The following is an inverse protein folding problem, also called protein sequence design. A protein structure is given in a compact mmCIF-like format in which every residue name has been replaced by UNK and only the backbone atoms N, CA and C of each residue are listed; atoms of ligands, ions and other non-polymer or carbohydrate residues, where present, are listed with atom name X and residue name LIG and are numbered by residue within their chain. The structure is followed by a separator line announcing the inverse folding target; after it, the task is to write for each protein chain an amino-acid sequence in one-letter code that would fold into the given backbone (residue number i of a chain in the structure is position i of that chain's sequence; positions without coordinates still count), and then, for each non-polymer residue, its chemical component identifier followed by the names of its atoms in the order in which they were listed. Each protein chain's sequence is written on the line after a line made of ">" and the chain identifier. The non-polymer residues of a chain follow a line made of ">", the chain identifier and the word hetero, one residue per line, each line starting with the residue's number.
data_IF_489421623407
#
_entry.id   IF_489421623407
#
_cell.length_a   1.000
_cell.length_b   1.000
_cell.length_c   1.000
_cell.angle_alpha   90.00
_cell.angle_beta   90.00
_cell.angle_gamma   90.00
#
_symmetry.space_group_name_H-M   'P 1'
#
loop_
_entity.id
_entity.type
_entity.pdbx_description
1 polymer ?
#
# COMPACT_ATOMS: atom_id res chain seq x y z
N UNK A 1 20.98 14.13 7.72
CA UNK A 1 21.36 15.66 8.15
C UNK A 1 20.55 16.49 7.81
N UNK A 2 19.41 16.80 9.03
CA UNK A 2 18.27 17.41 8.25
C UNK A 2 18.61 19.18 8.15
N UNK A 3 18.17 19.34 6.55
CA UNK A 3 18.33 21.19 6.25
C UNK A 3 17.18 21.48 7.91
N UNK A 4 18.74 22.65 8.26
CA UNK A 4 18.08 23.84 9.56
C UNK A 4 16.97 25.05 8.47
N UNK A 5 16.57 24.99 7.43
CA UNK A 5 15.96 26.00 6.96
C UNK A 5 14.84 25.15 6.06
N UNK A 6 14.30 24.43 6.04
CA UNK A 6 13.06 23.38 6.03
C UNK A 6 12.18 23.65 6.94
N UNK A 7 10.93 24.86 6.46
CA UNK A 7 9.86 25.27 7.07
C UNK A 7 8.97 23.71 7.06
N UNK A 8 8.33 23.47 8.41
CA UNK A 8 7.85 22.76 8.76
C UNK A 8 6.05 22.77 9.06
N UNK A 9 5.24 22.25 8.00
CA UNK A 9 4.04 22.53 8.24
C UNK A 9 3.82 21.62 9.51
N UNK A 10 2.13 22.44 10.23
CA UNK A 10 1.97 21.74 11.73
C UNK A 10 1.77 20.12 11.93
N UNK A 11 1.46 19.77 10.78
CA UNK A 11 0.94 18.58 10.74
C UNK A 11 2.32 16.95 10.85
N UNK A 12 3.03 17.69 10.78
CA UNK A 12 4.49 16.88 11.46
C UNK A 12 4.99 16.95 13.00
N UNK A 13 4.23 18.05 13.50
CA UNK A 13 4.17 18.08 14.82
C UNK A 13 3.03 16.88 15.78
N UNK A 14 2.01 17.03 14.97
CA UNK A 14 0.52 16.62 15.36
C UNK A 14 1.12 14.73 16.03
N UNK A 15 0.40 14.88 16.65
CA UNK A 15 0.92 13.54 17.68
C UNK A 15 -0.66 12.09 16.45
N UNK A 16 0.34 10.73 16.46
CA UNK A 16 -0.51 9.92 15.45
C UNK A 16 -1.97 9.68 15.84
N UNK A 17 -2.33 9.82 17.52
CA UNK A 17 -3.25 9.50 18.15
C UNK A 17 -4.49 10.66 17.17
N UNK A 18 -4.09 11.50 16.78
CA UNK A 18 -4.86 12.95 16.14
C UNK A 18 -5.13 12.95 14.77
N UNK A 19 -4.45 11.24 14.45
CA UNK A 19 -4.14 11.07 12.59
C UNK A 19 -5.00 10.28 12.34
N UNK A 20 -6.19 10.58 11.31
CA UNK A 20 -6.67 9.25 10.44
C UNK A 20 -5.93 8.18 10.28
N UNK A 21 -6.12 7.07 10.18
CA UNK A 21 -5.51 5.89 9.72
C UNK A 21 -5.70 5.90 8.42
N UNK A 22 -6.92 5.97 7.65
CA UNK A 22 -6.82 6.36 6.15
C UNK A 22 -6.45 7.41 5.35
N UNK A 23 -6.52 8.80 6.47
CA UNK A 23 -5.89 9.77 5.18
C UNK A 23 -4.81 10.38 5.71
N UNK A 24 -4.23 9.64 7.21
CA UNK A 24 -2.61 10.27 7.41
C UNK A 24 -3.11 11.50 7.87
N UNK A 25 -4.41 12.43 7.63
CA UNK A 25 -4.24 13.85 8.30
C UNK A 25 -4.84 14.14 9.99
N UNK A 26 -5.39 15.24 10.75
CA UNK A 26 -6.15 15.47 11.30
C UNK A 26 -7.33 14.92 11.36
N UNK A 27 -8.04 14.35 12.37
CA UNK A 27 -9.23 13.95 11.69
C UNK A 27 -10.31 15.30 11.97
N UNK A 28 -11.18 15.57 11.06
CA UNK A 28 -12.40 15.66 10.62
C UNK A 28 -13.88 15.02 10.53
N UNK A 29 -14.38 15.37 11.48
CA UNK A 29 -15.62 14.60 12.25
C UNK A 29 -15.14 13.03 12.47
N UNK A 30 -14.24 12.68 13.56
CA UNK A 30 -14.09 11.37 13.94
C UNK A 30 -15.36 10.72 14.07
N UNK A 31 -14.99 9.70 13.55
CA UNK A 31 -16.32 8.55 13.50
C UNK A 31 -15.55 6.84 13.51
N UNK A 32 -16.18 6.53 14.78
CA UNK A 32 -15.95 5.16 15.48
C UNK A 32 -16.65 4.12 14.39
N UNK A 33 -15.73 2.97 14.02
CA UNK A 33 -16.26 1.81 13.05
C UNK A 33 -16.79 1.13 13.96
N UNK A 34 -17.68 0.56 13.66
CA UNK A 34 -18.67 -0.66 14.31
C UNK A 34 -18.04 -2.18 14.33
N UNK A 35 -16.55 -1.83 14.99
CA UNK A 35 -15.67 -3.30 14.89
C UNK A 35 -15.52 -3.48 15.74
N UNK A 36 -15.46 -3.21 17.44
CA UNK A 36 -15.79 -3.63 18.54
C UNK A 36 -14.25 -3.03 19.47
N UNK A 37 -13.49 -2.14 18.99
CA UNK A 37 -12.07 -2.41 18.98
C UNK A 37 -11.49 -0.49 18.66
N UNK A 38 -12.96 0.55 19.07
CA UNK A 38 -12.41 1.53 18.86
C UNK A 38 -11.83 2.16 17.91
N UNK A 39 -12.20 1.56 17.15
CA UNK A 39 -11.15 2.39 15.70
C UNK A 39 -11.99 3.46 15.02
N UNK A 40 -11.73 4.72 15.08
CA UNK A 40 -12.01 5.98 14.60
C UNK A 40 -11.11 5.99 13.08
N UNK A 41 -12.11 6.78 12.23
CA UNK A 41 -11.81 7.73 10.93
C UNK A 41 -12.44 8.70 10.48
N UNK A 42 -11.79 10.02 9.85
CA UNK A 42 -12.58 10.91 9.33
C UNK A 42 -13.99 10.37 8.83
N UNK A 43 -15.00 11.02 9.18
CA UNK A 43 -16.72 10.55 8.41
C UNK A 43 -16.62 10.62 6.94
N UNK A 44 -16.07 11.50 6.29
CA UNK A 44 -15.77 11.16 5.31
C UNK A 44 -14.52 9.56 5.20
N UNK A 45 -14.13 9.63 5.27
CA UNK A 45 -13.26 8.39 4.79
C UNK A 45 -13.82 7.10 5.17
N UNK A 46 -14.62 7.18 6.21
CA UNK A 46 -15.45 6.07 6.78
C UNK A 46 -16.50 5.66 5.61
N UNK A 47 -17.51 7.09 4.89
CA UNK A 47 -18.56 6.98 4.41
C UNK A 47 -17.67 6.32 2.76
N UNK A 48 -16.66 6.84 2.59
CA UNK A 48 -15.65 6.55 1.44
C UNK A 48 -15.44 4.90 1.27
N UNK A 49 -15.07 4.65 2.17
CA UNK A 49 -14.73 3.34 2.75
C UNK A 49 -16.33 1.84 2.79
N UNK A 50 -17.17 3.04 3.03
CA UNK A 50 -18.81 1.65 2.98
C UNK A 50 -19.19 1.57 1.53
N UNK A 51 -18.80 2.66 0.89
CA UNK A 51 -19.24 3.29 -0.62
C UNK A 51 -18.43 2.16 -1.77
N UNK A 52 -17.52 2.41 -0.97
CA UNK A 52 -16.36 1.34 -2.38
C UNK A 52 -16.17 0.29 -2.37
N UNK A 53 -16.16 -0.13 -0.37
CA UNK A 53 -16.20 -1.93 -0.09
C UNK A 53 -17.58 -2.70 -0.35
N UNK A 54 -18.75 -1.88 -0.11
CA UNK A 54 -19.80 -1.82 -0.74
C UNK A 54 -20.41 -2.49 -2.00
N UNK A 55 -19.74 -3.45 -2.64
CA UNK A 55 -20.14 -4.15 -4.03
C UNK A 55 -22.01 -4.36 -4.16
N UNK A 56 -22.45 -4.55 -5.06
CA UNK A 56 -23.81 -3.79 -5.05
C UNK A 56 -24.09 -4.99 -4.19
N UNK A 57 -24.88 -4.24 -3.18
CA UNK A 57 -26.21 -5.43 -2.33
C UNK A 57 -25.22 -6.16 -0.90
N UNK A 58 -24.30 -5.29 -0.65
CA UNK A 58 -23.45 -5.99 0.54
C UNK A 58 -23.97 -4.38 1.87
N UNK A 59 -24.76 -4.95 2.99
CA UNK A 59 -25.06 -4.51 4.16
C UNK A 59 -24.06 -3.48 4.57
N UNK A 60 -23.77 -2.57 5.01
CA UNK A 60 -23.06 -1.80 5.55
C UNK A 60 -22.43 -2.30 6.73
N UNK A 61 -23.59 -3.18 7.67
CA UNK A 61 -22.90 -4.17 8.91
C UNK A 61 -22.08 -4.80 8.41
N UNK A 62 -22.07 -5.78 7.19
CA UNK A 62 -21.09 -6.77 6.69
C UNK A 62 -19.80 -6.22 5.69
N UNK A 63 -19.52 -4.80 6.16
CA UNK A 63 -18.26 -3.87 5.65
C UNK A 63 -17.05 -4.17 6.68
N UNK A 64 -16.19 -5.03 6.32
CA UNK A 64 -14.81 -4.45 7.56
C UNK A 64 -14.27 -3.52 7.46
N UNK A 65 -13.98 -3.59 8.98
CA UNK A 65 -13.06 -2.57 9.47
C UNK A 65 -11.89 -2.17 8.64
N UNK A 66 -11.26 -1.21 8.16
CA UNK A 66 -9.50 -1.00 7.39
C UNK A 66 -8.80 -1.32 8.34
N UNK A 67 -8.72 -1.68 9.88
CA UNK A 67 -7.90 -1.92 10.97
C UNK A 67 -7.53 -3.03 10.83
N UNK A 68 -8.92 -4.13 11.68
CA UNK A 68 -8.80 -5.23 12.09
C UNK A 68 -9.69 -6.33 11.00
N UNK A 69 -10.17 -5.65 10.11
CA UNK A 69 -10.83 -6.46 8.91
C UNK A 69 -12.64 -7.28 9.77
N UNK A 70 -12.35 -6.56 11.48
CA UNK A 70 -13.98 -7.07 11.59
C UNK A 70 -15.19 -6.33 10.90
N UNK A 71 -16.26 -7.11 11.20
CA UNK A 71 -17.11 -6.28 10.75
C UNK A 71 -18.47 -5.94 11.44
N UNK A 72 -19.55 -5.29 11.73
CA UNK A 72 -20.36 -4.53 12.49
C UNK A 72 -21.29 -6.01 12.77
N UNK A 73 -21.47 -6.63 11.95
CA UNK A 73 -22.16 -8.10 12.09
C UNK A 73 -21.65 -9.20 13.27
N UNK A 74 -20.26 -9.07 13.36
CA UNK A 74 -19.52 -9.91 14.64
C UNK A 74 -19.23 -9.07 15.01
N UNK A 75 -19.63 -7.75 15.78
CA UNK A 75 -19.41 -6.91 16.95
C UNK A 75 -20.67 -6.23 17.51
N UNK A 76 -21.63 -6.59 16.90
CA UNK A 76 -23.15 -6.18 17.33
C UNK A 76 -23.12 -4.36 17.46
N UNK A 77 -22.35 -3.71 16.90
CA UNK A 77 -22.49 -2.40 16.85
C UNK A 77 -22.40 -1.00 16.21
N UNK A 78 -23.19 0.22 16.01
CA UNK A 78 -23.38 0.87 14.84
C UNK A 78 -22.00 1.79 14.80
N UNK A 79 -21.93 2.78 13.45
CA UNK A 79 -21.22 3.72 13.53
C UNK A 79 -21.53 4.43 14.10
N UNK A 80 -20.33 5.37 14.92
CA UNK A 80 -21.01 6.29 16.19
C UNK A 80 -19.76 8.01 15.92
N UNK A 81 -20.09 8.91 15.65
CA UNK A 81 -19.88 9.67 16.39
C UNK A 81 -18.59 9.45 17.67
N UNK A 82 -17.25 10.11 17.49
CA UNK A 82 -16.09 10.28 18.44
C UNK A 82 -16.58 11.15 19.55
N UNK A 83 -17.02 11.64 19.84
CA UNK A 83 -17.35 13.21 20.95
C UNK A 83 -16.11 13.21 21.42
N UNK A 84 -15.77 12.14 22.20
CA UNK A 84 -14.69 12.12 23.15
C UNK A 84 -12.92 12.95 22.36
N UNK A 85 -12.78 12.13 21.39
CA UNK A 85 -11.73 12.37 20.27
C UNK A 85 -11.95 13.79 19.59
N UNK A 86 -13.29 14.09 19.66
CA UNK A 86 -13.38 15.55 19.18
C UNK A 86 -13.15 16.36 19.83
N UNK A 87 -13.59 16.16 21.42
CA UNK A 87 -13.03 17.79 22.44
C UNK A 87 -11.69 17.32 22.28
N UNK A 88 -11.18 15.87 22.48
CA UNK A 88 -9.64 16.24 22.43
C UNK A 88 -8.95 17.08 21.83
N UNK A 89 -9.39 17.48 20.57
CA UNK A 89 -8.92 17.64 18.66
C UNK A 89 -9.21 19.68 19.51
N UNK A 90 -10.24 19.51 19.74
CA UNK A 90 -10.46 21.19 20.45
C UNK A 90 -9.71 21.54 21.17
N UNK A 91 -8.99 20.97 22.34
CA UNK A 91 -8.26 21.18 23.25
C UNK A 91 -6.81 21.22 22.70
N UNK A 92 -6.17 20.40 21.84
CA UNK A 92 -5.23 20.23 21.33
C UNK A 92 -4.58 21.42 20.36
N UNK A 93 -3.38 22.28 20.79
CA UNK A 93 -2.99 23.23 19.52
C UNK A 93 -1.52 22.68 18.80
N UNK A 94 -1.05 22.90 17.61
CA UNK A 94 -0.11 22.42 17.30
C UNK A 94 0.72 23.91 16.39
N UNK A 95 2.21 23.77 17.00
CA UNK A 95 2.51 25.07 16.29
C UNK A 95 2.66 25.06 14.65
N UNK A 96 2.69 25.69 13.60
CA UNK A 96 3.15 25.68 12.05
C UNK A 96 4.30 26.92 11.96
N UNK A 97 5.16 26.58 10.93
CA UNK A 97 6.01 27.53 10.91
C UNK A 97 5.79 28.52 10.15
N UNK A 98 4.45 28.75 9.50
CA UNK A 98 4.05 30.14 9.37
C UNK A 98 3.57 31.22 10.32
N UNK A 99 4.10 30.56 11.35
CA UNK A 99 4.04 31.28 12.73
C UNK A 99 2.59 31.56 13.12
N UNK A 100 1.41 30.57 12.92
CA UNK A 100 0.42 30.77 13.26
C UNK A 100 0.34 28.95 14.58
N UNK A 101 -0.73 29.07 15.47
CA UNK A 101 -0.76 27.93 16.50
C UNK A 101 -2.12 27.57 16.26
N UNK A 102 -2.21 26.69 15.81
CA UNK A 102 -3.41 26.10 14.75
C UNK A 102 -4.28 24.82 16.04
N UNK A 103 -5.52 25.24 16.11
CA UNK A 103 -6.37 24.75 17.16
C UNK A 103 -6.75 23.02 15.96
N UNK A 104 -6.06 21.92 16.26
CA UNK A 104 -6.65 20.75 15.51
C UNK A 104 -8.27 20.44 15.20
N UNK A 105 -8.64 20.73 15.58
CA UNK A 105 -10.77 21.03 15.24
C UNK A 105 -10.31 21.72 13.95
N UNK A 106 -9.76 22.39 14.10
CA UNK A 106 -9.16 23.93 12.81
C UNK A 106 -8.54 23.43 11.68
N UNK A 107 -7.63 22.13 11.55
CA UNK A 107 -6.43 21.90 11.22
C UNK A 107 -6.64 21.98 9.46
N UNK A 108 -8.05 21.00 9.14
CA UNK A 108 -8.33 21.36 7.73
C UNK A 108 -8.75 22.50 6.91
N UNK A 109 -9.19 23.64 7.74
CA UNK A 109 -9.00 25.41 7.77
C UNK A 109 -8.11 25.59 7.54
N UNK A 110 -7.08 25.84 8.30
CA UNK A 110 -5.68 26.21 8.07
C UNK A 110 -4.75 25.64 7.23
N UNK A 111 -5.11 24.09 7.00
CA UNK A 111 -4.54 23.42 5.59
C UNK A 111 -5.06 24.29 4.13
N UNK A 112 -6.26 24.44 4.01
CA UNK A 112 -6.65 25.07 3.01
C UNK A 112 -5.98 26.60 2.46
N UNK A 113 -5.69 26.96 3.73
CA UNK A 113 -5.06 29.02 3.54
C UNK A 113 -3.83 28.90 3.70
N UNK A 114 -2.66 28.18 4.52
CA UNK A 114 -1.71 28.41 5.08
C UNK A 114 -0.77 27.26 3.98
N UNK A 115 -0.02 28.22 2.95
CA UNK A 115 0.93 27.82 1.58
C UNK A 115 1.97 26.95 2.11
N UNK A 116 2.18 26.83 3.65
CA UNK A 116 3.48 26.27 3.80
C UNK A 116 2.74 24.05 4.35
N UNK A 117 1.57 24.29 4.47
CA UNK A 117 0.61 23.30 5.00
C UNK A 117 0.31 22.51 3.54
N UNK A 118 -0.16 23.32 2.92
CA UNK A 118 -0.66 23.08 1.56
C UNK A 118 0.19 22.27 0.56
N UNK A 119 1.66 22.40 0.89
CA UNK A 119 2.85 22.22 -0.01
C UNK A 119 2.57 20.77 0.61
N UNK A 120 2.46 20.40 1.84
CA UNK A 120 2.71 19.18 1.72
C UNK A 120 2.10 18.24 1.92
N UNK A 121 0.40 18.51 2.79
CA UNK A 121 -0.31 17.01 2.81
C UNK A 121 -1.58 17.34 2.47
N UNK A 122 -1.18 17.32 0.87
CA UNK A 122 -2.69 16.96 0.55
C UNK A 122 -3.52 15.67 0.80
N UNK A 123 -5.21 15.89 1.05
CA UNK A 123 -5.72 15.13 1.11
C UNK A 123 -6.77 14.67 -0.12
N UNK A 124 -6.42 13.43 -0.39
CA UNK A 124 -7.04 12.72 -1.68
C UNK A 124 -8.39 13.38 -1.76
N UNK A 125 -8.92 14.51 -2.29
CA UNK A 125 -10.01 14.84 -2.44
C UNK A 125 -10.28 14.88 -3.86
N UNK A 126 -10.86 13.95 -4.51
CA UNK A 126 -11.21 13.57 -5.91
C UNK A 126 -10.76 11.71 -6.32
N UNK A 127 -11.20 10.92 -5.76
CA UNK A 127 -11.69 10.04 -6.95
C UNK A 127 -12.97 10.53 -7.70
N UNK A 128 -12.05 10.96 -9.02
CA UNK A 128 -12.84 11.06 -9.99
C UNK A 128 -13.62 9.73 -10.42
N UNK A 129 -15.24 9.97 -10.03
CA UNK A 129 -15.88 9.16 -10.62
C UNK A 129 -15.63 8.70 -11.82
N UNK A 130 -15.51 7.32 -12.67
CA UNK A 130 -15.08 7.40 -14.19
C UNK A 130 -16.35 7.83 -14.86
N UNK A 131 -16.49 8.94 -15.46
CA UNK A 131 -17.84 9.06 -16.50
C UNK A 131 -18.11 8.02 -17.39
N UNK A 132 -19.06 7.36 -17.05
CA UNK A 132 -19.80 6.18 -18.06
C UNK A 132 -19.81 7.30 -19.41
N UNK A 133 -18.92 7.35 -19.71
CA UNK A 133 -18.95 7.21 -21.83
C UNK A 133 -19.33 6.13 -22.01
N UNK A 134 -20.45 6.07 -22.54
CA UNK A 134 -21.13 5.19 -23.06
C UNK A 134 -20.99 5.00 -24.27
N UNK A 135 -19.89 4.73 -24.94
CA UNK A 135 -19.60 4.15 -26.49
C UNK A 135 -20.68 3.37 -26.80
N UNK A 136 -21.84 3.77 -27.12
CA UNK A 136 -22.58 2.88 -28.50
C UNK A 136 -21.88 2.25 -29.31
N UNK A 137 -21.40 0.90 -30.00
CA UNK A 137 -21.06 0.66 -30.76
C UNK A 137 -22.72 0.45 -31.71
N UNK A 138 -22.49 0.46 -32.17
CA UNK A 138 -23.83 0.57 -33.31
C UNK A 138 -23.43 -0.99 -34.28
N UNK A 139 -24.27 -1.97 -33.76
CA UNK A 139 -24.23 -2.80 -34.45
C UNK A 139 -25.36 -2.83 -35.78
N UNK A 140 -24.96 -2.67 -36.75
CA UNK A 140 -25.71 -2.25 -37.89
C UNK A 140 -25.72 -3.75 -38.74
N UNK A 141 -27.01 -3.91 -39.42
CA UNK A 141 -27.66 -5.42 -39.41
C UNK A 141 -26.85 -6.27 -40.61
N UNK A 142 -26.95 -7.50 -40.31
CA UNK A 142 -27.50 -8.57 -41.46
C UNK A 142 -28.13 -9.71 -41.71
N UNK A 143 -29.90 -9.56 -41.98
CA UNK A 143 -30.77 -10.69 -42.52
C UNK A 143 -30.86 -11.83 -42.84
N UNK A 144 -31.12 -12.90 -42.41
CA UNK A 144 -32.01 -13.86 -43.57
C UNK A 144 -31.89 -15.12 -42.74
N UNK A 145 -33.04 -15.63 -42.05
CA UNK A 145 -34.01 -16.56 -43.08
C UNK A 145 -33.45 -18.25 -43.29
N UNK A 146 -34.04 -18.94 -42.99
CA UNK A 146 -35.55 -19.21 -42.43
C UNK A 146 -34.91 -21.05 -41.78
N UNK A 147 -35.78 -21.13 -40.40
CA UNK A 147 -37.45 -22.32 -40.86
C UNK A 147 -37.10 -23.61 -40.42
N UNK A 148 -38.04 -23.83 -39.40
CA UNK A 148 -38.74 -25.31 -39.03
C UNK A 148 -37.96 -26.14 -38.19
N UNK A 149 -39.02 -26.28 -36.80
CA UNK A 149 -39.74 -27.24 -36.04
C UNK A 149 -38.71 -28.33 -35.29
N UNK A 150 -38.68 -28.11 -33.91
CA UNK A 150 -39.04 -29.46 -32.80
C UNK A 150 -38.07 -30.26 -32.57
N UNK A 151 -37.74 -30.53 -31.38
CA UNK A 151 -38.41 -31.40 -30.37
C UNK A 151 -38.00 -31.21 -28.88
N UNK A 152 -38.77 -31.97 -27.70
CA UNK A 152 -37.99 -31.57 -26.17
C UNK A 152 -37.23 -33.01 -26.64
N UNK A 153 -35.75 -32.36 -26.48
CA UNK A 153 -34.90 -33.28 -25.32
C UNK A 153 -34.60 -33.31 -24.06
N UNK A 154 -35.19 -33.47 -22.87
CA UNK A 154 -34.67 -33.54 -21.46
C UNK A 154 -33.30 -33.71 -21.59
N UNK A 155 -32.15 -33.20 -21.37
CA UNK A 155 -31.03 -33.36 -20.88
C UNK A 155 -30.82 -33.31 -19.65
N UNK A 156 -30.83 -34.86 -18.53
CA UNK A 156 -30.41 -35.07 -17.15
C UNK A 156 -29.08 -34.62 -17.22
N UNK A 157 -28.66 -33.78 -16.53
CA UNK A 157 -27.01 -33.60 -16.17
C UNK A 157 -26.78 -34.13 -14.89
N UNK A 158 -26.20 -35.56 -15.27
CA UNK A 158 -25.77 -36.44 -13.95
C UNK A 158 -24.09 -35.11 -13.08
N UNK A 159 -24.81 -35.54 -11.54
CA UNK A 159 -24.00 -34.47 -10.64
C UNK A 159 -22.93 -34.93 -10.18
N UNK A 160 -21.88 -35.73 -11.00
CA UNK A 160 -20.88 -36.86 -10.37
C UNK A 160 -19.09 -36.44 -11.16
N UNK A 161 -19.15 -35.76 -11.90
CA UNK A 161 -17.78 -35.67 -12.42
C UNK A 161 -17.46 -34.15 -12.78
N UNK A 162 -17.69 -33.41 -11.85
CA UNK A 162 -16.11 -32.47 -11.56
C UNK A 162 -14.79 -33.14 -10.79
N UNK A 163 -14.29 -34.09 -11.68
CA UNK A 163 -12.52 -34.23 -11.90
C UNK A 163 -12.31 -32.54 -11.30
N UNK A 164 -11.95 -32.03 -9.93
CA UNK A 164 -11.38 -30.75 -9.97
C UNK A 164 -9.97 -31.40 -10.48
N UNK A 165 -9.36 -30.67 -11.67
CA UNK A 165 -8.48 -30.66 -12.17
C UNK A 165 -7.12 -29.82 -11.14
N UNK A 166 -6.56 -30.47 -10.24
CA UNK A 166 -5.47 -29.93 -9.31
C UNK A 166 -4.31 -29.86 -10.33
N UNK A 167 -4.69 -29.33 -11.36
CA UNK A 167 -2.97 -28.66 -12.03
C UNK A 167 -3.02 -27.00 -12.35
N UNK A 168 -2.09 -26.43 -11.95
CA UNK A 168 -0.81 -25.57 -11.49
C UNK A 168 -1.42 -24.16 -11.72
N UNK A 169 -1.37 -24.04 -9.80
CA UNK A 169 -2.20 -23.22 -9.12
C UNK A 169 -1.12 -22.55 -8.30
N UNK A 170 0.35 -22.86 -8.65
CA UNK A 170 1.73 -22.22 -8.25
C UNK A 170 2.64 -21.43 -8.98
N UNK A 171 2.05 -21.27 -10.24
CA UNK A 171 2.94 -20.75 -11.14
C UNK A 171 2.77 -19.11 -12.04
N UNK A 172 1.82 -18.44 -10.98
CA UNK A 172 1.88 -17.32 -10.79
C UNK A 172 2.35 -16.39 -9.89
N UNK A 173 3.28 -16.79 -8.93
CA UNK A 173 3.90 -15.65 -7.94
C UNK A 173 4.79 -14.18 -9.02
N UNK A 174 3.51 -13.76 -9.22
CA UNK A 174 4.81 -12.76 -10.14
C UNK A 174 5.73 -11.82 -9.44
N UNK A 175 7.23 -12.35 -9.44
CA UNK A 175 8.35 -11.52 -8.52
C UNK A 175 8.35 -10.15 -8.71
N UNK A 176 8.43 -9.47 -7.65
CA UNK A 176 9.30 -8.62 -7.55
C UNK A 176 10.38 -8.21 -8.64
N UNK A 177 9.91 -7.28 -9.62
CA UNK A 177 11.13 -6.71 -10.62
C UNK A 177 11.37 -5.68 -9.69
N UNK A 178 13.15 -5.46 -9.75
CA UNK A 178 14.35 -4.38 -9.25
C UNK A 178 14.43 -3.77 -10.66
N UNK A 179 13.56 -2.53 -10.67
CA UNK A 179 13.65 -1.55 -11.90
C UNK A 179 14.80 -1.12 -11.79
N UNK A 180 15.70 -0.66 -10.85
CA UNK A 180 17.16 -0.41 -10.62
C UNK A 180 18.26 -1.42 -10.95
N UNK A 181 17.68 -2.61 -11.13
CA UNK A 181 18.81 -3.74 -12.15
C UNK A 181 18.89 -3.94 -13.36
N UNK A 182 17.14 -3.94 -13.74
CA UNK A 182 16.94 -3.54 -14.82
C UNK A 182 17.11 -2.63 -15.54
N UNK A 183 17.10 -1.33 -15.09
CA UNK A 183 17.34 0.25 -15.55
C UNK A 183 19.40 -0.25 -16.12
N UNK A 184 20.00 -0.94 -14.76
CA UNK A 184 21.51 -0.60 -15.08
C UNK A 184 21.40 -2.07 -16.20
N UNK A 185 21.19 -3.08 -16.29
CA UNK A 185 20.81 -4.17 -17.59
C UNK A 185 20.64 -3.18 -18.86
N UNK A 186 19.93 -2.11 -19.30
CA UNK A 186 19.48 -1.96 -20.14
C UNK A 186 20.24 -0.79 -20.48
N UNK A 187 20.50 0.05 -19.86
CA UNK A 187 21.88 1.04 -20.23
C UNK A 187 23.35 0.34 -20.67
N UNK A 188 23.81 -1.14 -20.15
CA UNK A 188 24.41 -1.90 -20.39
C UNK A 188 24.13 -2.79 -22.07
N UNK A 189 23.77 -2.74 -22.35
CA UNK A 189 23.00 -3.30 -23.54
C UNK A 189 22.97 -2.70 -24.58
N UNK A 190 22.95 -1.08 -24.55
CA UNK A 190 23.13 -0.42 -25.71
C UNK A 190 22.01 -0.44 -26.27
N UNK A 191 20.77 -0.48 -26.20
CA UNK A 191 19.35 -0.81 -27.01
C UNK A 191 18.38 0.25 -26.07
N UNK A 192 18.85 1.34 -25.94
CA UNK A 192 17.83 2.61 -25.09
C UNK A 192 18.14 3.79 -26.19
N UNK A 193 17.02 4.77 -26.15
CA UNK A 193 17.18 6.13 -26.74
C UNK A 193 17.85 6.92 -25.88
N UNK A 194 18.58 8.10 -26.71
CA UNK A 194 19.31 9.25 -25.54
C UNK A 194 18.21 9.28 -24.47
N UNK A 195 17.43 9.61 -24.73
CA UNK A 195 16.18 10.39 -23.61
C UNK A 195 16.43 9.27 -22.33
N UNK A 196 15.94 7.79 -22.64
CA UNK A 196 16.02 6.81 -21.51
C UNK A 196 17.60 6.67 -20.93
N UNK A 197 18.31 6.65 -21.35
CA UNK A 197 19.60 6.63 -21.27
C UNK A 197 20.42 7.84 -20.44
N UNK A 198 19.47 8.26 -20.32
CA UNK A 198 19.80 9.90 -19.12
C UNK A 198 19.06 9.67 -18.40
N UNK A 199 18.01 9.28 -18.38
CA UNK A 199 16.93 9.32 -17.21
C UNK A 199 17.54 8.65 -15.63
N UNK A 200 16.47 8.63 -14.44
CA UNK A 200 16.62 8.00 -13.89
C UNK A 200 16.08 6.58 -14.00
N UNK A 201 15.87 5.34 -13.35
CA UNK A 201 15.37 4.69 -13.22
C UNK A 201 13.60 4.49 -13.08
N UNK A 202 13.08 5.77 -12.77
CA UNK A 202 11.62 5.82 -12.14
C UNK A 202 11.09 6.88 -13.56
N UNK A 203 12.23 7.43 -14.77
CA UNK A 203 11.89 7.90 -15.58
C UNK A 203 10.92 7.68 -17.16
N UNK A 204 10.57 8.52 -17.47
CA UNK A 204 9.20 8.52 -18.55
C UNK A 204 9.69 6.91 -19.65
N UNK A 205 10.28 7.82 -20.22
CA UNK A 205 11.29 6.70 -21.18
C UNK A 205 12.16 5.51 -20.83
N UNK A 206 12.32 5.73 -19.56
CA UNK A 206 13.65 4.73 -19.25
C UNK A 206 12.16 3.57 -18.61
N UNK A 207 11.18 3.86 -17.81
CA UNK A 207 10.16 2.88 -17.24
C UNK A 207 9.21 2.31 -18.65
N UNK A 208 9.30 2.87 -19.72
CA UNK A 208 8.50 2.26 -20.64
C UNK A 208 9.79 1.45 -21.36
N UNK A 209 10.93 1.44 -21.21
CA UNK A 209 12.11 0.76 -21.61
C UNK A 209 12.03 -0.71 -21.02
N UNK A 210 11.95 -0.89 -19.45
CA UNK A 210 11.59 -1.38 -18.62
C UNK A 210 10.70 -2.62 -18.66
N UNK A 211 9.31 -1.73 -19.33
CA UNK A 211 8.26 -2.60 -18.58
C UNK A 211 8.10 -3.70 -20.43
N UNK A 212 8.95 -2.68 -21.61
CA UNK A 212 9.17 -3.38 -23.14
C UNK A 212 9.65 -4.59 -22.94
N UNK A 213 10.82 -4.53 -22.44
CA UNK A 213 12.31 -5.64 -21.41
C UNK A 213 11.09 -6.71 -21.13
N UNK A 214 10.23 -6.35 -19.37
CA UNK A 214 9.58 -7.11 -19.37
C UNK A 214 8.87 -7.89 -19.74
N UNK A 215 7.50 -7.29 -20.61
CA UNK A 215 6.87 -8.06 -21.58
C UNK A 215 7.78 -9.11 -22.94
N UNK A 216 8.87 -8.30 -22.77
CA UNK A 216 9.70 -9.58 -24.46
C UNK A 216 10.27 -10.45 -23.49
N UNK A 217 10.60 -10.52 -22.29
CA UNK A 217 11.04 -11.55 -20.98
C UNK A 217 13.08 -11.47 -21.52
N UNK A 218 13.31 -10.22 -21.79
CA UNK A 218 14.86 -9.98 -21.87
C UNK A 218 15.23 -9.10 -20.81
N UNK A 219 14.61 -9.27 -19.45
CA UNK A 219 15.22 -8.97 -18.31
C UNK A 219 16.25 -10.31 -17.19
N UNK A 220 17.33 -10.19 -17.25
CA UNK A 220 18.08 -11.18 -16.33
C UNK A 220 17.22 -11.85 -15.29
N UNK A 221 16.72 -12.82 -15.09
CA UNK A 221 16.17 -13.24 -13.92
C UNK A 221 16.77 -12.68 -12.03
N UNK A 222 18.25 -12.25 -12.27
CA UNK A 222 18.85 -11.82 -10.64
C UNK A 222 17.88 -10.31 -10.90
N UNK A 223 17.00 -10.22 -12.09
CA UNK A 223 16.37 -8.49 -11.83
C UNK A 223 14.82 -8.90 -10.91
N UNK A 224 14.50 -10.43 -10.57
CA UNK A 224 13.37 -10.81 -10.28
C UNK A 224 13.40 -11.42 -8.26
N UNK A 225 12.69 -10.59 -8.06
CA UNK A 225 12.98 -11.17 -6.56
C UNK A 225 11.46 -12.14 -6.21
N UNK A 226 11.69 -12.85 -5.59
CA UNK A 226 10.89 -13.91 -5.09
C UNK A 226 9.90 -13.68 -3.95
N UNK A 227 10.04 -12.58 -3.13
CA UNK A 227 9.34 -12.05 -2.17
C UNK A 227 9.35 -10.50 -1.75
N UNK A 228 8.51 -9.81 -0.80
CA UNK A 228 8.65 -8.68 -0.27
C UNK A 228 9.91 -8.42 0.56
N UNK A 229 10.68 -9.78 1.46
CA UNK A 229 11.86 -9.19 1.92
C UNK A 229 12.84 -9.45 0.82
N UNK A 230 12.89 -10.55 0.66
CA UNK A 230 14.46 -10.50 -0.68
C UNK A 230 14.03 -9.19 -1.08
N UNK A 231 13.02 -8.35 -2.03
CA UNK A 231 12.95 -7.20 -2.06
C UNK A 231 13.95 -6.14 -1.75
N UNK A 232 13.23 -5.96 -0.49
CA UNK A 232 13.85 -5.11 0.45
C UNK A 232 15.45 -5.26 0.72
N UNK A 233 15.37 -6.58 0.79
CA UNK A 233 16.98 -6.73 1.28
C UNK A 233 17.89 -6.75 0.46
N UNK A 234 17.50 -6.76 -0.89
CA UNK A 234 18.77 -6.75 -2.07
C UNK A 234 18.48 -5.30 -2.85
N UNK A 235 17.71 -4.12 -2.50
CA UNK A 235 17.35 -3.09 -2.51
C UNK A 235 18.75 -2.40 -1.53
N UNK A 236 18.80 -2.62 -0.07
CA UNK A 236 19.06 -1.94 0.85
C UNK A 236 20.85 -2.60 0.71
N UNK A 237 21.17 -3.81 0.05
CA UNK A 237 22.56 -4.21 -0.07
C UNK A 237 23.17 -3.52 -1.37
N UNK A 238 22.33 -3.64 -2.06
CA UNK A 238 23.49 -3.48 -3.26
C UNK A 238 23.36 -2.57 -4.63
N UNK A 239 21.62 -1.09 -3.58
CA UNK A 239 21.56 -0.43 -4.50
C UNK A 239 21.28 0.76 -3.39
N UNK A 240 22.37 1.17 -3.05
CA UNK A 240 23.10 2.74 -2.36
C UNK A 240 23.56 4.08 -2.90
N UNK A 241 23.32 3.71 -3.93
CA UNK A 241 23.68 4.89 -5.30
C UNK A 241 22.29 5.79 -5.37
N UNK A 242 22.87 6.99 -6.47
CA UNK A 242 22.18 8.68 -5.90
C UNK A 242 20.25 7.89 -6.89
N UNK A 243 20.73 6.71 -7.89
CA UNK A 243 19.24 6.69 -8.82
C UNK A 243 18.37 5.74 -7.86
N UNK A 244 18.71 4.90 -6.75
CA UNK A 244 17.97 4.59 -5.65
C UNK A 244 17.65 5.37 -5.19
N UNK A 245 17.78 6.84 -4.59
CA UNK A 245 17.06 8.11 -3.76
C UNK A 245 16.30 8.34 -4.25
N UNK A 246 15.78 7.91 -5.63
CA UNK A 246 14.66 9.00 -6.29
C UNK A 246 13.38 8.48 -6.54
N UNK A 247 12.23 9.66 -6.39
CA UNK A 247 11.36 9.54 -5.75
C UNK A 247 10.58 8.00 -7.16
N UNK A 248 10.12 6.76 -6.74
CA UNK A 248 9.16 5.77 -7.24
C UNK A 248 8.04 5.43 -6.59
N UNK A 249 7.37 4.71 -7.20
CA UNK A 249 6.32 3.58 -6.87
C UNK A 249 6.96 2.05 -5.89
N UNK A 250 7.11 2.30 -4.51
CA UNK A 250 7.13 0.83 -3.91
C UNK A 250 6.32 0.05 -4.58
N UNK A 251 7.13 -1.67 -5.03
CA UNK A 251 5.86 -2.69 -5.37
C UNK A 251 5.91 -3.46 -3.84
N UNK A 252 6.46 -3.47 -3.10
CA UNK A 252 6.10 -4.04 -1.88
C UNK A 252 4.81 -3.06 -1.43
N UNK A 253 4.36 -1.54 -1.50
CA UNK A 253 3.37 -1.49 -1.13
C UNK A 253 2.42 -1.34 -1.86
N UNK A 254 2.85 -1.46 -3.44
CA UNK A 254 1.43 -1.55 -4.26
C UNK A 254 0.48 -2.66 -3.85
N UNK A 255 1.68 -4.04 -3.80
CA UNK A 255 1.42 -5.46 -3.55
C UNK A 255 0.69 -5.69 -2.34
N UNK A 256 0.31 -4.53 -1.77
CA UNK A 256 -0.81 -4.81 -0.54
C UNK A 256 -2.13 -4.54 -0.66
N UNK A 257 -3.15 -5.36 -0.24
CA UNK A 257 -4.42 -5.41 0.02
C UNK A 257 -4.80 -3.77 -0.53
N UNK A 258 -4.37 -2.88 0.14
CA UNK A 258 -4.79 -1.36 -0.12
C UNK A 258 -3.48 -0.59 -0.62
N UNK A 259 -2.61 -1.26 -1.48
CA UNK A 259 -1.63 -0.86 -2.25
C UNK A 259 -2.39 0.44 -3.21
N UNK A 260 -1.52 1.43 -3.26
CA UNK A 260 -2.23 2.46 -4.68
C UNK A 260 -1.00 2.03 -5.86
N UNK A 261 -1.12 2.21 -7.02
CA UNK A 261 -0.62 1.90 -7.85
C UNK A 261 0.02 3.51 -8.24
N UNK A 262 -0.64 4.37 -8.15
CA UNK A 262 -0.24 5.87 -8.38
C UNK A 262 0.49 6.35 -7.33
N UNK A 263 1.00 5.69 -6.14
CA UNK A 263 1.63 6.59 -4.60
C UNK A 263 2.98 5.99 -4.86
N UNK A 264 3.55 7.33 -5.35
CA UNK A 264 4.93 7.81 -5.16
C UNK A 264 5.65 7.96 -4.20
N UNK A 265 6.76 7.31 -3.45
CA UNK A 265 7.46 7.67 -2.38
C UNK A 265 8.68 8.43 -2.90
N UNK A 266 8.91 9.50 -1.97
CA UNK A 266 10.08 10.44 -2.25
C UNK A 266 11.29 9.87 -2.09
N UNK A 267 11.41 8.46 -1.60
CA UNK A 267 13.17 8.40 -1.92
C UNK A 267 12.79 7.09 -1.38
N UNK A 268 12.53 5.84 -2.70
CA UNK A 268 12.55 4.55 -2.69
C UNK A 268 13.75 3.68 -1.74
N UNK A 269 14.92 4.20 -1.52
CA UNK A 269 15.52 3.42 -0.62
C UNK A 269 15.54 3.81 0.75
N UNK A 270 15.37 4.84 1.37
CA UNK A 270 15.02 5.17 2.58
C UNK A 270 13.50 5.12 3.13
N UNK A 271 12.82 4.78 2.01
CA UNK A 271 11.15 4.38 1.94
C UNK A 271 11.43 2.48 2.62
N UNK A 272 12.04 1.94 1.97
CA UNK A 272 12.40 0.73 2.27
C UNK A 272 12.89 0.32 3.30
N UNK A 273 14.24 1.06 3.40
CA UNK A 273 14.86 1.07 5.05
C UNK A 273 13.81 1.08 6.00
N UNK A 274 12.90 2.43 6.04
CA UNK A 274 11.99 2.60 7.15
C UNK A 274 10.92 1.68 7.34
N UNK A 275 10.11 1.34 6.47
CA UNK A 275 9.40 0.24 5.95
C UNK A 275 8.83 -1.01 6.09
N UNK A 276 10.26 -1.15 5.33
CA UNK A 276 10.16 -2.53 4.99
C UNK A 276 11.24 -3.48 5.18
N UNK A 277 12.43 -2.58 5.53
CA UNK A 277 13.58 -3.47 6.11
C UNK A 277 13.40 -3.44 7.28
N UNK A 278 12.65 -3.70 8.04
CA UNK A 278 12.28 -4.69 8.92
C UNK A 278 11.51 -5.79 8.97
N UNK A 279 12.31 -6.62 9.12
CA UNK A 279 12.46 -8.29 9.35
C UNK A 279 11.53 -8.70 10.51
N UNK A 280 10.43 -8.84 10.40
CA UNK A 280 9.62 -9.48 11.44
C UNK A 280 10.49 -10.88 12.12
N UNK A 281 10.47 -11.86 10.87
CA UNK A 281 11.37 -13.24 11.40
C UNK A 281 12.65 -12.78 12.06
N UNK A 282 13.41 -11.81 12.11
CA UNK A 282 14.26 -11.34 12.88
C UNK A 282 13.97 -11.77 14.60
N UNK A 283 13.05 -11.63 14.50
CA UNK A 283 12.22 -11.35 16.23
C UNK A 283 10.98 -12.44 16.55
N UNK A 284 10.87 -13.38 15.87
CA UNK A 284 9.49 -14.01 15.35
C UNK A 284 9.86 -14.84 14.38
N UNK A 285 11.50 -15.45 14.62
CA UNK A 285 11.02 -16.38 13.38
C UNK A 285 10.49 -17.58 12.89
N UNK A 286 9.50 -18.09 13.99
CA UNK A 286 8.38 -18.69 13.94
C UNK A 286 7.08 -18.32 14.52
N UNK A 287 6.03 -17.76 14.07
CA UNK A 287 4.67 -17.45 14.26
C UNK A 287 4.28 -17.94 14.57
N UNK A 288 4.43 -19.53 15.13
CA UNK A 288 3.91 -20.79 15.87
C UNK A 288 5.03 -20.72 17.19
N UNK A 289 5.89 -20.54 17.19
CA UNK A 289 6.39 -20.96 18.48
C UNK A 289 5.76 -20.39 19.69
N UNK A 290 5.69 -20.86 20.50
CA UNK A 290 5.34 -20.86 22.10
C UNK A 290 6.30 -18.91 22.69
N UNK A 291 5.60 -18.11 23.15
CA UNK A 291 6.66 -16.88 23.29
C UNK A 291 7.57 -16.86 24.67
N UNK A 292 7.26 -18.07 25.52
CA UNK A 292 7.88 -18.07 26.51
C UNK A 292 9.69 -19.10 25.95
N UNK A 293 9.32 -20.21 25.21
CA UNK A 293 10.31 -19.95 24.32
C UNK A 293 11.10 -19.65 23.54
N UNK A 294 10.51 -18.78 22.27
CA UNK A 294 11.78 -17.69 21.85
C UNK A 294 12.00 -16.77 22.93
N UNK A 295 11.30 -16.45 24.00
CA UNK A 295 12.16 -15.48 25.25
C UNK A 295 13.44 -15.96 25.68
N UNK A 296 12.96 -17.50 26.40
CA UNK A 296 14.04 -17.94 26.71
C UNK A 296 15.39 -18.49 25.61
N UNK A 297 15.18 -18.55 24.51
CA UNK A 297 16.44 -18.60 23.12
C UNK A 297 16.61 -17.28 23.25
N UNK A 298 15.94 -16.07 23.38
CA UNK A 298 17.08 -14.56 23.25
C UNK A 298 17.94 -14.62 24.36
N UNK A 299 17.51 -14.98 25.46
CA UNK A 299 17.59 -14.51 26.76
C UNK A 299 19.55 -15.21 26.81
N UNK A 300 19.14 -16.71 26.48
CA UNK A 300 20.42 -17.66 26.32
C UNK A 300 21.53 -17.07 25.37
N UNK A 301 20.84 -16.47 24.01
CA UNK A 301 21.80 -16.08 23.18
C UNK A 301 22.57 -14.58 23.75
N UNK A 302 21.73 -13.89 24.25
CA UNK A 302 22.52 -12.48 25.19
C UNK A 302 22.91 -12.84 26.22
N UNK A 303 22.99 -14.03 26.88
CA UNK A 303 24.31 -14.52 27.94
C UNK A 303 25.28 -14.88 27.43
N UNK A 304 24.82 -15.42 26.19
CA UNK A 304 26.32 -15.87 24.92
C UNK A 304 27.31 -14.84 24.77
N UNK A 305 26.50 -13.99 24.08
CA UNK A 305 26.80 -12.64 23.81
C UNK A 305 27.78 -11.84 24.54
N UNK A 306 27.00 -11.95 26.05
CA UNK A 306 27.64 -10.80 26.81
C UNK A 306 29.06 -11.49 28.03
N UNK A 307 29.05 -12.73 27.13
CA UNK A 307 30.08 -13.74 27.73
C UNK A 307 31.46 -12.76 27.52
N UNK A 308 32.32 -13.20 28.35
CA UNK A 308 33.55 -12.24 28.04
C UNK A 308 34.22 -13.28 27.00
N UNK A 309 34.56 -12.07 25.96
CA UNK A 309 35.82 -12.68 25.22
C UNK A 309 37.25 -13.57 25.61
N UNK A 310 37.61 -14.12 26.15
CA UNK A 310 38.85 -14.74 26.53
C UNK A 310 39.58 -14.85 25.43
N UNK A 311 40.36 -13.87 25.44
CA UNK A 311 41.50 -13.59 24.61
C UNK A 311 42.24 -14.65 24.79
N UNK A 312 42.27 -15.72 23.71
CA UNK A 312 43.43 -16.67 23.61
C UNK A 312 44.45 -16.41 22.75
N UNK A 313 45.45 -15.21 23.74
CA UNK A 313 47.06 -15.65 23.09
C UNK A 313 47.58 -15.45 24.59
N UNK A 314 48.31 -16.37 24.95
CA UNK A 314 49.08 -17.05 25.55
C UNK A 314 50.52 -18.36 25.26
#
# INVERSE_FOLDING_TARGET
>A
MFSPDARRSFVERVDERFLCPCCRFVFTGPTRFPCGNAHAFCLACAETWFDSSGARGVARADVPCPMCRCTARGSGRSVERDDALEAALRETRAACDCGASVVLSEASRHYETCEITRAITAPRSGARTPSTSRRRVARDGGRGNDGAASSDADVEIDADEIEADETDVDEMYSGFLCTLCAAAFLRESGDLDDDAQSEAHNGTSMREAIERARLADDLPDACYLDSMTAFADHVLADHDEPDAHSPDVCPICVSLPHGDPDRVVADLYEHLRRRHGFDWTLYAPDPRADEYEILARVMRDSLRDAAPRVNADD
#
